data_IF_035031184726
#
_entry.id   IF_035031184726
#
_cell.length_a   1.000
_cell.length_b   1.000
_cell.length_c   1.000
_cell.angle_alpha   90.00
_cell.angle_beta   90.00
_cell.angle_gamma   90.00
#
_symmetry.space_group_name_H-M   'P 1'
#
loop_
_entity.id
_entity.type
_entity.pdbx_description
1 polymer ?
#
# COMPACT_ATOMS: atom_id res chain seq x y z
N UNK A 1 -4.58 -20.91 14.18
CA UNK A 1 -5.07 -20.78 12.75
C UNK A 1 -4.18 -19.53 12.26
N UNK A 2 -3.49 -19.89 11.07
CA UNK A 2 -2.22 -19.48 10.70
C UNK A 2 -3.26 -17.94 9.97
N UNK A 3 -2.22 -17.38 10.34
CA UNK A 3 -2.78 -16.05 9.96
C UNK A 3 -2.77 -16.06 8.12
N UNK A 4 -2.09 -17.05 7.45
CA UNK A 4 -1.89 -17.25 6.01
C UNK A 4 -2.97 -17.41 5.38
N UNK A 5 -3.74 -18.29 5.67
CA UNK A 5 -5.08 -18.64 5.23
C UNK A 5 -6.22 -17.20 5.06
N UNK A 6 -6.26 -17.00 6.21
CA UNK A 6 -6.91 -15.71 6.46
C UNK A 6 -6.84 -14.33 5.25
N UNK A 7 -5.56 -14.65 5.07
CA UNK A 7 -5.03 -13.21 4.03
C UNK A 7 -5.01 -14.00 2.60
N UNK A 8 -4.90 -15.21 2.36
CA UNK A 8 -4.93 -15.93 1.29
C UNK A 8 -6.54 -15.64 0.21
N UNK A 9 -7.58 -15.74 1.33
CA UNK A 9 -8.51 -15.25 0.62
C UNK A 9 -8.55 -13.79 0.08
N UNK A 10 -8.19 -13.25 0.92
CA UNK A 10 -8.18 -11.24 0.70
C UNK A 10 -7.93 -10.59 -0.50
N UNK A 11 -8.31 -9.87 -1.15
CA UNK A 11 -8.31 -9.13 -2.63
C UNK A 11 -7.36 -8.48 -2.64
N UNK A 12 -6.84 -7.94 -1.43
CA UNK A 12 -5.41 -7.20 -1.69
C UNK A 12 -3.72 -8.12 -1.38
N UNK A 13 -4.06 -9.60 -1.17
CA UNK A 13 -3.33 -10.79 -1.55
C UNK A 13 -3.14 -10.85 -2.44
N UNK A 14 -4.56 -11.11 -3.21
CA UNK A 14 -4.63 -11.46 -4.61
C UNK A 14 -3.51 -10.18 -5.58
N UNK A 15 -3.57 -8.91 -5.25
CA UNK A 15 -2.94 -8.01 -5.76
C UNK A 15 -0.98 -8.20 -5.59
N UNK A 16 -0.50 -8.88 -4.28
CA UNK A 16 0.76 -8.71 -3.85
C UNK A 16 0.97 -9.99 -4.54
N UNK A 17 0.50 -10.80 -4.95
CA UNK A 17 0.29 -12.03 -5.69
C UNK A 17 0.49 -11.78 -7.65
N UNK A 18 -0.11 -10.76 -8.08
CA UNK A 18 0.21 -10.43 -9.22
C UNK A 18 0.81 -9.43 -9.49
N UNK A 19 1.51 -8.79 -8.36
CA UNK A 19 2.51 -8.19 -8.47
C UNK A 19 3.99 -8.47 -8.29
N UNK A 20 3.98 -9.84 -7.73
CA UNK A 20 4.85 -10.38 -8.04
C UNK A 20 4.87 -11.42 -9.19
N UNK A 21 4.49 -12.18 -9.90
CA UNK A 21 4.34 -12.33 -11.21
C UNK A 21 4.50 -11.00 -12.32
N UNK A 22 4.27 -10.18 -12.21
CA UNK A 22 4.73 -8.99 -12.96
C UNK A 22 6.12 -8.79 -13.04
N UNK A 23 6.13 -8.50 -12.10
CA UNK A 23 7.96 -8.72 -11.22
C UNK A 23 8.90 -9.81 -11.95
N UNK A 24 8.59 -10.94 -12.02
CA UNK A 24 9.20 -11.89 -12.33
C UNK A 24 8.84 -12.10 -14.08
N UNK A 25 7.85 -11.25 -14.73
CA UNK A 25 8.04 -11.72 -16.31
C UNK A 25 8.90 -10.11 -16.32
N UNK A 26 9.42 -9.27 -15.82
CA UNK A 26 9.88 -7.85 -16.20
C UNK A 26 11.50 -8.39 -16.11
N UNK A 27 11.57 -9.69 -14.67
CA UNK A 27 13.10 -9.74 -14.30
C UNK A 27 13.53 -10.74 -15.61
N UNK A 28 12.49 -11.82 -16.50
CA UNK A 28 13.25 -12.30 -17.49
C UNK A 28 13.04 -11.70 -18.03
N UNK A 29 12.31 -10.52 -18.90
CA UNK A 29 12.21 -9.95 -19.99
C UNK A 29 11.29 -10.42 -20.61
N UNK A 30 10.05 -11.52 -20.31
CA UNK A 30 8.89 -11.82 -21.27
C UNK A 30 8.13 -10.61 -21.49
N UNK A 31 8.62 -10.04 -22.43
CA UNK A 31 8.01 -8.75 -22.95
C UNK A 31 6.32 -8.99 -23.96
N UNK A 32 6.42 -10.59 -24.49
CA UNK A 32 4.75 -11.09 -25.02
C UNK A 32 3.75 -10.97 -23.80
N UNK A 33 4.34 -11.27 -22.51
CA UNK A 33 3.35 -11.70 -20.93
C UNK A 33 3.26 -10.49 -20.52
N UNK A 34 4.02 -9.53 -20.64
CA UNK A 34 3.89 -7.97 -20.20
C UNK A 34 2.36 -7.51 -21.21
N UNK A 35 2.85 -7.64 -22.93
CA UNK A 35 1.78 -7.46 -23.42
C UNK A 35 0.50 -7.85 -23.37
N UNK A 36 0.21 -9.37 -23.17
CA UNK A 36 -0.79 -9.87 -22.98
C UNK A 36 -1.52 -9.63 -21.71
N UNK A 37 -0.53 -9.45 -20.44
CA UNK A 37 -0.81 -8.66 -19.40
C UNK A 37 -1.64 -7.23 -19.72
N UNK A 38 -1.57 -6.43 -19.86
CA UNK A 38 -1.68 -5.16 -20.19
C UNK A 38 -2.73 -5.26 -21.57
N UNK A 39 -3.14 -6.03 -22.13
CA UNK A 39 -4.23 -6.11 -23.27
C UNK A 39 -5.50 -6.73 -22.60
N UNK A 40 -5.33 -7.93 -21.74
CA UNK A 40 -6.13 -7.85 -20.79
C UNK A 40 -7.15 -7.04 -20.10
N UNK A 41 -6.38 -5.25 -19.48
CA UNK A 41 -6.89 -4.56 -18.59
C UNK A 41 -7.60 -3.44 -19.49
N UNK A 42 -8.99 -4.31 -19.78
CA UNK A 42 -9.60 -3.16 -20.37
C UNK A 42 -10.10 -2.08 -19.94
N UNK A 43 -9.67 -2.29 -18.66
CA UNK A 43 -10.01 -0.55 -17.82
C UNK A 43 -9.48 0.01 -17.34
N UNK A 44 -8.43 0.58 -18.33
CA UNK A 44 -7.91 1.58 -17.75
C UNK A 44 -8.89 2.98 -17.53
N UNK A 45 -8.81 3.11 -15.89
CA UNK A 45 -9.86 4.52 -15.74
C UNK A 45 -9.14 5.89 -17.24
N UNK A 46 -10.25 6.21 -17.20
CA UNK A 46 -9.78 7.30 -18.73
C UNK A 46 -9.68 8.48 -17.76
N UNK A 47 -8.22 8.80 -18.10
CA UNK A 47 -7.13 9.63 -17.27
C UNK A 47 -7.70 10.47 -17.78
N UNK A 48 -8.74 11.54 -16.88
CA UNK A 48 -9.15 13.00 -17.03
C UNK A 48 -8.08 13.63 -16.58
N UNK A 49 -7.07 14.05 -16.98
CA UNK A 49 -6.29 15.18 -16.12
C UNK A 49 -6.76 15.70 -15.25
N UNK A 50 -7.96 15.95 -15.39
CA UNK A 50 -8.07 16.95 -14.02
C UNK A 50 -9.36 15.52 -13.59
N UNK A 51 -8.81 14.96 -12.53
CA UNK A 51 -9.96 14.01 -11.63
C UNK A 51 -8.73 12.88 -11.64
N UNK A 52 -7.70 12.69 -11.32
CA UNK A 52 -6.81 12.20 -10.72
C UNK A 52 -6.91 11.71 -9.08
N UNK A 53 -7.50 12.38 -8.41
CA UNK A 53 -7.82 12.73 -6.71
C UNK A 53 -8.37 11.41 -6.79
N UNK A 54 -9.52 11.24 -7.53
CA UNK A 54 -10.55 10.12 -7.51
C UNK A 54 -10.03 8.70 -6.80
N UNK A 55 -8.73 8.26 -7.60
CA UNK A 55 -8.37 7.05 -7.39
C UNK A 55 -7.58 6.57 -6.17
N UNK A 56 -6.54 8.17 -5.76
CA UNK A 56 -5.50 7.19 -4.95
C UNK A 56 -6.45 7.72 -3.11
N UNK A 57 -7.56 8.37 -3.29
CA UNK A 57 -7.92 8.42 -2.01
C UNK A 57 -8.14 7.41 -1.32
N UNK A 58 -8.09 6.23 -1.78
CA UNK A 58 -8.51 4.73 -1.02
C UNK A 58 -7.05 4.05 -0.20
N UNK A 59 -5.81 4.55 -1.44
CA UNK A 59 -4.68 4.33 -0.48
C UNK A 59 -4.31 5.25 0.63
N UNK A 60 -4.64 7.10 0.61
CA UNK A 60 -4.41 7.80 1.21
C UNK A 60 -5.26 7.70 2.25
N UNK A 61 -6.68 7.20 2.24
CA UNK A 61 -7.17 7.26 3.14
C UNK A 61 -7.49 6.27 4.04
N UNK A 62 -7.28 4.95 3.29
CA UNK A 62 -6.18 3.96 4.11
C UNK A 62 -5.13 4.08 5.23
N UNK A 63 -3.75 4.88 4.61
CA UNK A 63 -3.08 5.10 5.64
C UNK A 63 -3.49 6.22 6.62
N UNK A 64 -4.46 7.49 6.13
CA UNK A 64 -4.72 8.03 7.24
C UNK A 64 -5.69 7.55 8.62
N UNK A 65 -6.28 6.60 8.07
CA UNK A 65 -7.40 5.61 9.27
C UNK A 65 -6.45 5.35 10.17
N UNK A 66 -5.17 4.72 8.87
CA UNK A 66 -3.87 4.29 10.29
C UNK A 66 -3.39 4.85 11.09
N UNK A 67 -3.12 5.88 10.49
CA UNK A 67 -2.23 7.34 11.32
C UNK A 67 -3.07 7.85 12.85
N UNK A 68 -4.47 7.71 12.29
CA UNK A 68 -5.28 7.79 13.18
C UNK A 68 -6.06 7.24 14.57
N UNK A 69 -5.83 5.90 14.19
CA UNK A 69 -5.89 4.63 14.78
C UNK A 69 -4.88 4.82 15.69
N UNK A 70 -3.43 5.00 15.57
CA UNK A 70 -2.26 5.24 16.44
C UNK A 70 -2.63 6.15 17.17
N UNK A 71 -3.32 7.52 17.14
CA UNK A 71 -3.28 8.79 17.57
C UNK A 71 -4.57 8.28 18.83
N UNK A 72 -5.60 7.60 18.11
CA UNK A 72 -6.59 7.06 19.49
C UNK A 72 -5.81 6.01 20.57
N UNK A 73 -5.38 5.00 19.90
CA UNK A 73 -4.11 3.95 20.62
C UNK A 73 -3.64 4.74 21.91
N UNK A 74 -3.05 5.74 21.37
CA UNK A 74 -1.70 6.81 22.16
C UNK A 74 -2.82 7.33 23.28
N UNK A 75 -3.73 8.31 22.83
CA UNK A 75 -4.88 8.41 23.86
C UNK A 75 -5.42 7.86 24.49
N UNK A 76 -5.64 6.46 24.14
CA UNK A 76 -6.65 5.62 25.32
C UNK A 76 -5.41 4.97 26.46
N UNK A 77 -4.07 5.05 25.89
CA UNK A 77 -3.12 4.56 26.87
C UNK A 77 -2.82 5.40 27.76
N UNK A 78 -3.17 7.29 27.57
CA UNK A 78 -2.79 7.94 28.48
C UNK A 78 -0.85 7.99 28.52
N UNK A 79 -0.32 7.90 27.86
CA UNK A 79 1.16 7.95 28.23
C UNK A 79 1.78 9.03 28.71
N UNK A 80 2.96 9.26 30.05
CA UNK A 80 3.46 10.30 30.32
C UNK A 80 4.33 10.75 29.85
N UNK A 81 5.13 10.59 28.68
CA UNK A 81 5.72 11.47 27.96
C UNK A 81 5.33 11.98 26.20
N UNK A 82 4.52 13.02 26.84
CA UNK A 82 4.25 13.74 25.45
C UNK A 82 5.28 13.91 24.08
N UNK A 83 6.50 13.94 24.17
CA UNK A 83 7.05 14.41 23.17
C UNK A 83 7.32 13.00 22.33
N UNK A 84 7.99 11.86 22.71
CA UNK A 84 8.11 10.61 22.23
C UNK A 84 6.92 10.18 21.45
N UNK A 85 5.82 10.76 21.78
CA UNK A 85 4.61 10.17 20.61
C UNK A 85 5.09 11.53 19.35
N UNK A 86 4.87 12.56 19.70
CA UNK A 86 5.22 14.02 18.60
C UNK A 86 5.99 12.83 18.22
N UNK A 87 7.38 12.81 17.90
CA UNK A 87 8.10 12.14 17.54
C UNK A 87 7.92 10.73 16.52
N UNK A 88 7.48 10.09 17.29
CA UNK A 88 6.87 8.51 16.61
C UNK A 88 6.04 8.59 15.75
N UNK A 89 4.64 9.86 16.04
CA UNK A 89 3.80 10.42 14.77
C UNK A 89 4.30 10.59 13.66
N UNK A 90 5.37 11.35 13.81
CA UNK A 90 6.18 12.41 12.72
C UNK A 90 6.50 11.29 12.09
N UNK A 91 7.31 10.69 12.41
CA UNK A 91 8.55 9.33 11.59
C UNK A 91 7.49 8.09 11.23
N UNK A 92 6.35 8.01 12.11
CA UNK A 92 5.36 7.73 11.07
C UNK A 92 4.34 7.93 10.06
N UNK A 93 4.58 8.87 10.24
CA UNK A 93 3.58 9.46 8.73
C UNK A 93 4.63 9.69 7.61
N UNK A 94 6.02 10.39 7.70
CA UNK A 94 6.67 10.00 6.65
C UNK A 94 6.87 8.58 6.22
N UNK A 95 6.75 7.38 7.30
CA UNK A 95 6.96 5.99 6.68
C UNK A 95 5.74 5.70 5.55
N UNK A 96 4.30 6.18 6.42
CA UNK A 96 3.12 6.09 5.51
C UNK A 96 3.44 6.49 4.15
N UNK A 97 3.98 7.59 4.40
CA UNK A 97 4.12 8.56 2.74
C UNK A 97 4.32 7.33 1.72
N UNK A 98 6.25 7.09 2.30
CA UNK A 98 6.79 6.43 1.59
C UNK A 98 6.57 5.22 0.94
N UNK A 99 5.90 4.41 2.20
CA UNK A 99 4.69 3.57 1.99
C UNK A 99 4.16 3.40 0.60
N UNK A 100 2.83 4.74 0.59
CA UNK A 100 2.38 5.27 -0.57
C UNK A 100 2.85 5.26 -2.09
N UNK A 101 4.10 6.42 -1.74
CA UNK A 101 4.84 6.31 -2.96
C UNK A 101 5.02 5.64 -3.53
N UNK A 102 6.15 4.59 -3.10
CA UNK A 102 6.05 3.09 -3.53
C UNK A 102 4.89 2.13 -4.09
N UNK A 103 3.84 2.32 -3.33
CA UNK A 103 2.30 1.78 -4.15
C UNK A 103 2.14 2.65 -5.19
N UNK A 104 2.31 3.69 -5.49
CA UNK A 104 2.11 4.01 -6.46
C UNK A 104 2.85 3.94 -7.59
N UNK A 105 4.26 3.58 -7.38
CA UNK A 105 5.27 3.36 -8.56
C UNK A 105 4.99 1.86 -9.07
N UNK A 106 3.98 1.25 -8.46
CA UNK A 106 3.83 -0.28 -8.47
C UNK A 106 5.16 -0.87 -8.20
N UNK A 107 5.47 -0.76 -6.59
CA UNK A 107 6.19 -1.28 -6.28
C UNK A 107 5.73 -2.66 -5.50
N UNK A 108 6.00 -3.47 -5.68
CA UNK A 108 5.40 -4.51 -4.48
C UNK A 108 6.10 -4.44 -3.27
N UNK A 109 7.22 -4.21 -3.07
CA UNK A 109 7.55 -3.51 -1.87
C UNK A 109 6.38 -2.79 -1.28
N UNK A 110 6.02 -1.69 -1.76
CA UNK A 110 5.25 -1.16 -1.32
C UNK A 110 3.90 -1.71 -0.71
N UNK A 111 3.37 -2.58 -1.46
CA UNK A 111 2.16 -3.62 -0.86
C UNK A 111 2.44 -4.29 0.11
N UNK A 112 3.14 -4.73 -0.22
CA UNK A 112 3.88 -5.46 1.34
C UNK A 112 4.19 -4.64 2.44
N UNK A 113 4.78 -3.81 2.37
CA UNK A 113 4.82 -2.72 3.41
C UNK A 113 3.27 -2.15 3.85
N UNK A 114 2.94 -2.10 2.80
CA UNK A 114 1.02 -1.06 3.24
C UNK A 114 0.72 -2.56 4.67
N UNK A 115 0.96 -3.41 4.07
CA UNK A 115 0.31 -4.99 4.77
C UNK A 115 0.45 -5.05 6.12
N UNK A 116 2.28 -5.23 5.86
CA UNK A 116 2.77 -4.98 7.56
C UNK A 116 2.15 -3.99 8.26
N UNK A 117 1.97 -2.30 7.86
CA UNK A 117 2.08 -1.27 8.63
C UNK A 117 0.50 -1.71 9.39
N UNK A 118 -0.46 -2.33 8.23
CA UNK A 118 -1.51 -2.50 8.84
C UNK A 118 -1.69 -4.06 10.09
N UNK A 119 -1.09 -4.87 9.87
CA UNK A 119 -0.57 -5.85 11.35
C UNK A 119 0.01 -5.46 12.47
N UNK A 120 0.92 -4.34 12.34
CA UNK A 120 1.50 -3.30 13.06
C UNK A 120 0.14 -2.39 14.03
N UNK A 121 -0.34 -1.92 13.18
CA UNK A 121 -1.82 -1.24 13.63
C UNK A 121 -2.64 -2.44 14.55
N UNK A 122 -3.25 -3.15 13.92
CA UNK A 122 -3.91 -4.96 14.63
C UNK A 122 -2.93 -5.28 16.29
N UNK A 123 -1.75 -5.21 15.94
CA UNK A 123 -0.54 -5.47 17.15
C UNK A 123 -0.84 -4.29 18.09
N UNK A 124 -0.46 -3.60 17.66
CA UNK A 124 -0.71 -1.53 18.32
C UNK A 124 -2.24 -1.79 19.18
N UNK A 125 -3.22 -1.99 18.96
CA UNK A 125 -4.49 -2.11 19.27
C UNK A 125 -4.77 -2.92 20.03
N UNK A 126 -4.09 -4.78 19.80
CA UNK A 126 -4.30 -5.62 20.73
C UNK A 126 -3.58 -5.44 21.99
N UNK A 127 -2.49 -4.67 21.91
CA UNK A 127 -1.32 -4.36 22.69
C UNK A 127 -1.89 -2.82 23.95
N UNK A 128 -2.64 -2.18 23.28
CA UNK A 128 -3.38 -1.21 23.87
C UNK A 128 -4.50 -1.78 24.45
N UNK A 129 -5.25 -3.02 23.71
CA UNK A 129 -6.23 -3.55 24.65
C UNK A 129 -5.48 -4.08 26.02
N UNK A 130 -4.97 -4.97 26.06
CA UNK A 130 -4.07 -5.82 26.92
C UNK A 130 -3.95 -4.66 28.38
N UNK A 131 -3.43 -3.76 28.12
CA UNK A 131 -2.93 -2.85 28.86
C UNK A 131 -3.63 -1.58 29.49
N UNK A 132 -4.81 -1.50 28.63
CA UNK A 132 -6.14 -0.82 29.31
C UNK A 132 -7.04 -2.03 29.99
N UNK A 133 -6.97 -2.78 29.65
CA UNK A 133 -7.62 -3.67 30.36
C UNK A 133 -7.16 -4.04 31.66
N UNK A 134 -6.34 -4.02 31.56
CA UNK A 134 -4.99 -3.87 32.76
C UNK A 134 -5.50 -2.65 33.76
N UNK A 135 -5.38 -2.02 33.44
CA UNK A 135 -5.19 -0.11 34.51
C UNK A 135 -6.41 0.09 34.26
N UNK A 136 -7.24 0.36 33.25
CA UNK A 136 -8.30 1.33 33.18
C UNK A 136 -9.65 0.53 32.92
N UNK A 137 -10.18 -0.66 33.28
CA UNK A 137 -10.97 -1.68 32.31
C UNK A 137 -12.88 -0.74 32.52
N UNK A 138 -12.68 0.09 33.69
CA UNK A 138 -13.75 0.36 33.94
C UNK A 138 -14.10 2.53 33.02
N UNK A 139 -13.04 2.53 32.30
CA UNK A 139 -12.85 3.68 32.00
C UNK A 139 -13.56 3.73 30.64
N UNK A 140 -15.02 4.51 30.43
CA UNK A 140 -15.53 5.21 29.29
C UNK A 140 -14.39 5.63 28.33
N UNK A 141 -13.66 6.90 28.58
CA UNK A 141 -12.99 7.07 27.57
C UNK A 141 -11.82 5.96 27.03
N UNK A 142 -11.27 5.33 27.48
CA UNK A 142 -10.42 4.20 27.03
C UNK A 142 -11.12 3.78 25.93
N UNK A 143 -12.29 2.86 26.68
CA UNK A 143 -12.98 2.55 25.43
C UNK A 143 -13.80 2.66 24.26
N UNK A 144 -13.77 3.97 24.51
CA UNK A 144 -14.26 5.07 23.64
C UNK A 144 -13.03 4.98 22.29
N UNK A 145 -11.78 5.68 22.73
CA UNK A 145 -10.76 5.88 21.92
C UNK A 145 -10.15 4.36 21.59
N UNK A 146 -9.99 3.50 22.30
CA UNK A 146 -9.63 2.42 21.57
C UNK A 146 -10.62 1.69 20.58
N UNK A 147 -11.92 1.78 20.99
CA UNK A 147 -12.68 1.29 20.10
C UNK A 147 -13.10 1.88 18.76
N UNK A 148 -12.84 3.17 18.71
CA UNK A 148 -12.65 3.86 17.69
C UNK A 148 -11.13 3.94 16.58
N UNK A 149 -10.09 3.61 17.60
CA UNK A 149 -8.81 3.39 16.98
C UNK A 149 -9.06 1.82 16.06
N UNK A 150 -9.86 0.78 16.92
CA UNK A 150 -9.83 -0.59 16.04
C UNK A 150 -10.96 -0.45 14.78
N UNK A 151 -11.87 0.42 15.29
CA UNK A 151 -12.94 0.72 13.81
C UNK A 151 -11.89 1.35 12.67
N UNK A 152 -10.72 2.60 13.25
CA UNK A 152 -10.28 2.93 12.08
C UNK A 152 -9.57 1.33 11.40
N UNK A 153 -8.79 0.89 11.93
CA UNK A 153 -8.37 -0.55 11.61
C UNK A 153 -8.66 -1.15 10.40
N UNK A 154 -10.18 -1.48 11.15
CA UNK A 154 -10.99 -2.26 10.30
C UNK A 154 -11.43 -1.39 9.08
N UNK A 155 -11.94 -0.62 8.97
CA UNK A 155 -12.05 0.23 7.79
C UNK A 155 -10.56 0.46 7.16
N UNK A 156 -9.71 0.55 7.25
CA UNK A 156 -8.29 0.48 7.18
C UNK A 156 -8.43 -0.68 6.22
N UNK A 157 -8.84 -1.98 6.79
CA UNK A 157 -8.70 -3.02 5.86
C UNK A 157 -9.65 -3.63 4.93
N UNK A 158 -10.94 -2.53 5.04
CA UNK A 158 -12.23 -2.25 3.99
C UNK A 158 -11.19 -2.05 3.14
N UNK A 159 -11.08 -0.68 3.20
CA UNK A 159 -10.40 0.04 2.01
C UNK A 159 -9.34 -1.18 1.35
N UNK A 160 -8.22 -1.34 1.83
CA UNK A 160 -7.20 -1.67 1.51
C UNK A 160 -7.71 -3.17 0.61
N UNK A 161 -9.38 -4.15 1.22
CA UNK A 161 -9.64 -4.87 0.43
C UNK A 161 -10.67 -4.45 -0.60
N UNK A 162 -10.90 -2.88 -1.07
CA UNK A 162 -11.67 -2.31 -2.28
C UNK A 162 -11.68 -2.90 -3.53
N UNK A 163 -12.58 -2.90 -4.01
CA UNK A 163 -12.45 -2.82 -5.81
C UNK A 163 -11.51 -1.35 -6.45
N UNK A 164 -11.64 -0.67 -5.20
CA UNK A 164 -11.08 0.53 -5.70
C UNK A 164 -9.50 0.21 -5.73
N UNK A 165 -9.18 0.01 -4.34
CA UNK A 165 -7.88 -0.29 -4.25
C UNK A 165 -7.09 -1.35 -5.22
N UNK A 166 -7.85 -2.17 -5.36
CA UNK A 166 -7.96 -3.33 -6.60
C UNK A 166 -7.30 -2.95 -7.85
N UNK A 167 -8.34 -1.63 -9.07
CA UNK A 167 -8.48 -0.89 -9.85
C UNK A 167 -6.86 0.25 -9.41
N UNK A 168 -6.77 0.84 -8.30
CA UNK A 168 -5.39 1.86 -8.35
C UNK A 168 -4.42 0.64 -8.59
N UNK A 169 -3.74 -0.47 -7.90
CA UNK A 169 -2.99 -0.80 -8.01
C UNK A 169 -2.71 -1.56 -9.12
N UNK A 170 -3.92 -1.72 -9.88
CA UNK A 170 -3.55 -2.24 -11.39
C UNK A 170 -3.17 -1.68 -12.17
N UNK A 171 -3.90 -0.37 -12.35
CA UNK A 171 -2.83 0.68 -13.07
C UNK A 171 -1.84 1.22 -12.82
N UNK A 172 -1.55 1.47 -11.37
CA UNK A 172 0.13 1.37 -11.07
C UNK A 172 1.06 0.06 -11.79
N UNK A 173 0.33 -0.99 -11.97
CA UNK A 173 1.16 -1.55 -12.40
C UNK A 173 1.32 -2.07 -13.90
N UNK A 174 0.25 -1.53 -14.09
CA UNK A 174 -0.13 -1.28 -16.17
C UNK A 174 0.73 -0.37 -16.72
N UNK A 175 1.28 0.87 -16.21
CA UNK A 175 1.93 1.67 -15.99
C UNK A 175 3.53 1.71 -16.05
N UNK A 176 4.02 0.97 -14.99
CA UNK A 176 4.82 0.06 -14.91
C UNK A 176 5.25 -0.79 -15.83
N UNK A 177 4.54 -1.59 -16.52
CA UNK A 177 4.68 -2.55 -17.60
C UNK A 177 5.14 -1.73 -19.03
N UNK A 178 4.56 -1.01 -19.24
CA UNK A 178 4.26 -0.30 -20.38
C UNK A 178 5.56 0.66 -20.27
N UNK A 179 6.15 1.56 -18.99
CA UNK A 179 7.51 2.19 -18.99
C UNK A 179 9.11 0.91 -19.48
N UNK A 180 8.03 -0.27 -18.69
CA UNK A 180 9.65 -1.31 -19.05
C UNK A 180 9.60 -1.57 -20.20
N UNK A 181 8.55 -1.99 -21.17
CA UNK A 181 8.21 -2.54 -22.17
C UNK A 181 8.22 -1.71 -23.27
N UNK A 182 8.69 0.24 -23.17
CA UNK A 182 8.89 1.25 -24.05
C UNK A 182 10.01 0.79 -24.10
N UNK A 183 11.09 1.11 -22.50
CA UNK A 183 12.00 0.92 -22.64
C UNK A 183 12.83 -0.06 -22.95
N UNK A 184 12.47 -1.52 -22.85
CA UNK A 184 13.23 -2.45 -23.74
C UNK A 184 13.27 -2.53 -25.25
N UNK A 185 12.20 -2.09 -26.12
CA UNK A 185 11.69 -1.79 -27.59
C UNK A 185 12.60 -0.35 -28.06
N UNK A 186 13.35 0.70 -27.06
CA UNK A 186 14.24 1.62 -27.10
C UNK A 186 15.50 1.60 -27.38
N UNK A 187 16.19 0.23 -26.41
CA UNK A 187 17.57 -0.11 -25.86
C UNK A 187 18.25 -0.58 -27.47
N UNK A 188 17.41 -1.40 -28.25
CA UNK A 188 18.28 -2.10 -29.69
C UNK A 188 18.36 -0.86 -30.24
N UNK A 189 17.36 0.04 -30.26
CA UNK A 189 17.82 1.23 -31.22
C UNK A 189 18.74 1.98 -30.70
N UNK A 190 18.79 2.53 -29.70
CA UNK A 190 20.17 3.42 -29.15
C UNK A 190 21.44 2.05 -29.00
N UNK A 191 21.12 1.17 -28.96
CA UNK A 191 22.71 0.14 -29.03
C UNK A 191 23.01 0.20 -30.80
N UNK A 192 21.88 0.04 -31.65
CA UNK A 192 22.21 0.37 -33.11
C UNK A 192 22.79 1.82 -33.55
N UNK A 193 22.17 2.80 -32.90
CA UNK A 193 22.46 4.34 -33.35
C UNK A 193 23.86 4.49 -32.84
N UNK A 194 24.40 3.83 -31.42
CA UNK A 194 25.81 4.18 -31.50
C UNK A 194 26.84 3.24 -31.87
N UNK A 195 26.44 2.30 -32.39
CA UNK A 195 27.50 1.59 -33.64
C UNK A 195 27.34 1.69 -34.83
N UNK A 196 26.42 2.74 -35.29
CA UNK A 196 26.48 3.39 -36.58
C UNK A 196 27.59 4.91 -35.99
N UNK A 197 27.59 5.61 -35.31
CA UNK A 197 27.98 6.98 -34.61
C UNK A 197 29.67 6.25 -34.65
N UNK A 198 30.00 5.48 -34.28
CA UNK A 198 31.40 4.99 -33.95
C UNK A 198 32.32 4.33 -34.97
N UNK A 199 31.58 4.37 -36.05
CA UNK A 199 31.97 3.91 -37.73
C UNK A 199 31.59 4.78 -38.16
N UNK A 200 31.51 5.97 -38.16
CA UNK A 200 31.49 7.65 -38.80
C UNK A 200 32.78 7.95 -38.16
#
# INVERSE_FOLDING_TARGET
MSLKPFLTGSRFYQLITYSAEVDDDIAHRRLHQLKLKMAQQRELPKARFIGTSSFYHVLVGSNYLMLFSAALNVAALRPPFAPLWVFGGVLWLILLMVIAFMVEKGRRSGLVLLLYSWFFHLALSVVALCVGLARWPSSWGFWLCWGGGALLIWLAWRMMNSQEMFRLVRWCLAIKMHRVHTKELQRPSEKRAVKRRKKS
#
